data_IF_967062101104
#
_entry.id   IF_967062101104
#
_cell.length_a   1.000
_cell.length_b   1.000
_cell.length_c   1.000
_cell.angle_alpha   90.00
_cell.angle_beta   90.00
_cell.angle_gamma   90.00
#
_symmetry.space_group_name_H-M   'P 1'
#
loop_
_entity.id
_entity.type
_entity.pdbx_description
1 polymer ?
#
# COMPACT_ATOMS: atom_id res chain seq x y z
N UNK A 1 62.23 -20.00 -32.52
CA UNK A 1 63.25 -20.50 -31.28
C UNK A 1 62.56 -21.63 -30.43
N UNK A 2 63.40 -22.80 -30.39
CA UNK A 2 62.91 -23.99 -30.10
C UNK A 2 63.03 -24.29 -28.58
N UNK A 3 61.86 -24.70 -28.05
CA UNK A 3 62.39 -25.21 -26.48
C UNK A 3 61.27 -26.24 -26.25
N UNK A 4 61.99 -27.68 -25.97
CA UNK A 4 60.94 -28.92 -25.69
C UNK A 4 60.71 -28.82 -24.48
N UNK A 5 59.30 -29.94 -24.08
CA UNK A 5 59.12 -30.01 -22.82
C UNK A 5 59.99 -30.72 -21.85
N UNK A 6 59.65 -30.60 -20.61
CA UNK A 6 60.66 -31.03 -19.43
C UNK A 6 59.16 -32.45 -18.78
N UNK A 7 59.72 -34.02 -18.72
CA UNK A 7 59.64 -34.78 -18.05
C UNK A 7 59.74 -34.22 -16.40
N UNK A 8 58.97 -34.39 -15.47
CA UNK A 8 59.87 -34.72 -13.62
C UNK A 8 58.79 -35.81 -12.81
N UNK A 9 59.60 -36.97 -13.05
CA UNK A 9 59.14 -37.71 -11.95
C UNK A 9 57.98 -38.25 -10.84
N UNK A 10 57.52 -39.60 -11.52
CA UNK A 10 56.69 -40.41 -9.79
C UNK A 10 57.77 -40.34 -8.76
N UNK A 11 56.59 -40.62 -7.82
CA UNK A 11 56.90 -40.57 -6.49
C UNK A 11 56.42 -41.51 -5.78
N UNK A 12 56.58 -42.95 -5.55
CA UNK A 12 55.59 -43.64 -4.92
C UNK A 12 55.62 -43.46 -3.46
N UNK A 13 54.95 -43.54 -2.69
CA UNK A 13 55.37 -43.47 -1.33
C UNK A 13 53.97 -44.58 -0.57
N UNK A 14 54.57 -45.79 -0.53
CA UNK A 14 53.82 -46.91 0.00
C UNK A 14 54.35 -46.64 2.01
N UNK A 15 53.47 -46.42 2.22
CA UNK A 15 52.83 -46.33 3.83
C UNK A 15 52.40 -47.48 4.19
N UNK A 16 52.78 -48.84 4.47
CA UNK A 16 52.56 -49.99 5.06
C UNK A 16 51.92 -49.43 6.77
N UNK A 17 50.31 -50.40 6.73
CA UNK A 17 50.15 -51.01 8.24
C UNK A 17 49.55 -51.96 8.27
N UNK A 18 50.29 -53.00 9.10
CA UNK A 18 50.37 -54.15 9.28
C UNK A 18 48.84 -53.91 10.12
N UNK A 19 47.96 -55.52 9.95
CA UNK A 19 46.49 -55.55 10.86
C UNK A 19 47.08 -56.29 12.04
N UNK A 20 46.35 -55.57 13.36
CA UNK A 20 45.96 -55.78 14.32
C UNK A 20 44.44 -56.79 14.36
N UNK A 21 44.85 -58.06 14.34
CA UNK A 21 44.05 -59.41 15.03
C UNK A 21 43.88 -58.72 16.11
N UNK A 22 42.24 -58.75 16.50
CA UNK A 22 41.69 -59.16 17.90
C UNK A 22 39.98 -60.09 17.44
N UNK A 23 40.20 -61.32 17.37
CA UNK A 23 39.27 -62.29 17.58
C UNK A 23 38.01 -61.80 18.59
N UNK A 24 36.86 -62.04 18.31
CA UNK A 24 35.87 -62.64 19.29
C UNK A 24 34.11 -62.79 18.59
N UNK A 25 34.19 -64.17 18.49
CA UNK A 25 33.07 -65.07 18.02
C UNK A 25 31.77 -64.20 18.35
N UNK A 26 31.15 -63.82 17.57
CA UNK A 26 29.71 -64.19 18.00
C UNK A 26 28.85 -65.16 17.05
N UNK A 27 28.32 -66.42 17.62
CA UNK A 27 27.28 -67.51 16.81
C UNK A 27 26.22 -66.82 15.85
N UNK A 28 26.85 -67.98 14.44
CA UNK A 28 25.79 -67.74 14.15
C UNK A 28 24.16 -68.75 14.63
N UNK A 29 23.55 -67.99 14.31
CA UNK A 29 21.88 -68.88 14.65
C UNK A 29 20.82 -68.83 13.54
N UNK A 30 20.93 -69.40 12.89
CA UNK A 30 20.24 -69.54 11.62
C UNK A 30 18.24 -69.77 11.94
N UNK A 31 18.02 -69.47 12.44
CA UNK A 31 15.91 -69.41 12.57
C UNK A 31 15.59 -68.48 11.31
N UNK A 32 15.52 -69.27 10.22
CA UNK A 32 14.35 -68.21 9.27
C UNK A 32 12.78 -67.98 10.61
N UNK A 33 12.47 -66.88 10.62
CA UNK A 33 11.21 -66.67 10.51
C UNK A 33 10.69 -65.67 9.82
N UNK A 34 10.65 -65.72 8.17
CA UNK A 34 9.91 -64.90 7.34
C UNK A 34 8.93 -64.14 7.78
N UNK A 35 9.12 -63.02 8.43
CA UNK A 35 8.01 -61.71 8.55
C UNK A 35 8.16 -61.11 6.57
N UNK A 36 6.52 -61.28 6.77
CA UNK A 36 6.48 -60.81 5.25
C UNK A 36 6.59 -59.98 5.51
N UNK A 37 7.57 -58.73 5.19
CA UNK A 37 7.56 -57.27 5.80
C UNK A 37 6.80 -56.61 4.23
N UNK A 38 5.56 -56.06 5.00
CA UNK A 38 4.63 -55.60 3.61
C UNK A 38 5.20 -54.01 3.23
N UNK A 39 6.79 -54.12 3.06
CA UNK A 39 7.60 -52.89 3.17
C UNK A 39 7.91 -51.92 1.69
N UNK A 40 6.51 -52.08 0.54
CA UNK A 40 6.94 -51.46 -0.21
C UNK A 40 6.43 -49.83 -0.38
N UNK A 41 4.74 -50.31 0.58
CA UNK A 41 4.27 -48.94 0.60
C UNK A 41 4.29 -47.75 1.24
N UNK A 42 4.46 -46.65 0.65
CA UNK A 42 5.05 -45.47 1.36
C UNK A 42 3.47 -45.24 2.16
N UNK A 43 3.36 -45.28 3.34
CA UNK A 43 2.38 -44.60 4.27
C UNK A 43 2.01 -43.41 4.19
N UNK A 44 0.97 -42.87 4.01
CA UNK A 44 0.92 -41.44 4.16
C UNK A 44 -0.54 -40.53 4.57
N UNK A 45 -0.81 -41.43 5.71
CA UNK A 45 -2.08 -41.48 6.75
C UNK A 45 -1.56 -40.47 7.71
N UNK A 46 -0.52 -39.90 8.17
CA UNK A 46 0.19 -39.05 8.89
C UNK A 46 0.21 -37.57 8.37
N UNK A 47 0.51 -37.68 6.79
CA UNK A 47 0.52 -35.76 6.32
C UNK A 47 -0.54 -35.92 5.28
N UNK A 48 -0.95 -34.92 5.86
CA UNK A 48 -2.07 -33.88 5.48
C UNK A 48 -2.27 -33.60 4.19
N UNK A 49 -2.78 -33.45 3.32
CA UNK A 49 -3.15 -32.90 2.00
C UNK A 49 -2.29 -31.35 1.61
N UNK A 50 -1.83 -31.04 0.78
CA UNK A 50 -1.66 -29.81 0.22
C UNK A 50 -2.22 -28.89 -0.68
N UNK A 51 -2.75 -28.00 -0.24
CA UNK A 51 -3.79 -27.44 -1.25
C UNK A 51 -2.73 -25.97 -1.13
N UNK A 52 -2.65 -25.26 -0.35
CA UNK A 52 -1.93 -23.98 -0.10
C UNK A 52 -1.78 -23.65 1.34
N UNK A 53 -0.57 -22.59 1.68
CA UNK A 53 -0.06 -22.48 2.82
C UNK A 53 1.51 -22.38 3.16
N UNK A 54 2.10 -23.05 4.13
CA UNK A 54 3.47 -22.91 4.60
C UNK A 54 4.14 -24.34 3.92
N UNK A 55 4.71 -23.85 2.87
CA UNK A 55 5.14 -25.19 1.84
C UNK A 55 6.34 -25.88 2.58
N UNK A 56 7.02 -24.72 3.01
CA UNK A 56 8.89 -25.22 3.66
C UNK A 56 8.46 -26.20 4.90
N UNK A 57 6.90 -25.96 5.90
CA UNK A 57 6.56 -26.45 6.73
C UNK A 57 6.36 -28.27 6.56
N UNK A 58 5.16 -27.74 5.53
CA UNK A 58 4.77 -28.86 5.25
C UNK A 58 5.89 -29.94 4.24
N UNK A 59 6.22 -29.66 3.31
CA UNK A 59 7.37 -30.56 2.79
C UNK A 59 8.63 -31.14 3.83
N UNK A 60 8.88 -30.21 5.29
CA UNK A 60 9.67 -30.48 6.26
C UNK A 60 8.78 -32.01 6.79
N UNK A 61 7.69 -31.49 7.11
CA UNK A 61 6.89 -33.09 7.98
C UNK A 61 7.21 -34.38 6.84
N UNK A 62 6.64 -34.08 5.45
CA UNK A 62 6.64 -34.90 4.86
C UNK A 62 7.78 -35.72 4.97
N UNK A 63 9.29 -35.11 4.55
CA UNK A 63 10.44 -35.77 4.84
C UNK A 63 10.67 -36.28 6.39
N UNK A 64 10.16 -35.44 7.03
CA UNK A 64 10.43 -36.17 8.42
C UNK A 64 9.35 -37.72 8.76
N UNK A 65 8.57 -37.88 7.85
CA UNK A 65 7.28 -38.90 8.08
C UNK A 65 7.89 -40.24 7.19
N UNK A 66 8.86 -39.89 5.73
CA UNK A 66 9.59 -40.78 5.27
C UNK A 66 10.61 -41.38 5.82
N UNK A 67 11.48 -40.34 6.60
CA UNK A 67 12.54 -40.91 7.14
C UNK A 67 12.07 -41.67 9.42
N UNK A 68 10.62 -41.29 9.26
CA UNK A 68 10.09 -42.15 10.67
C UNK A 68 9.80 -43.88 10.08
N UNK A 69 9.05 -43.38 8.26
CA UNK A 69 9.23 -44.96 7.99
C UNK A 69 10.74 -45.71 7.59
N UNK A 70 11.56 -44.83 7.38
CA UNK A 70 12.76 -45.70 7.07
C UNK A 70 12.79 -45.40 5.73
N UNK A 71 12.22 -44.70 5.02
CA UNK A 71 12.15 -44.45 3.32
C UNK A 71 13.51 -43.60 2.99
N UNK A 72 13.82 -44.43 1.92
CA UNK A 72 15.10 -43.28 1.39
C UNK A 72 14.78 -42.25 1.11
N UNK A 73 15.22 -40.64 0.85
CA UNK A 73 14.92 -39.96 0.68
C UNK A 73 15.30 -39.30 -0.59
N UNK A 74 15.02 -40.36 -1.24
CA UNK A 74 15.04 -40.06 -3.13
C UNK A 74 14.05 -39.01 -3.54
N UNK A 75 14.44 -38.32 -5.03
CA UNK A 75 13.59 -37.66 -5.85
C UNK A 75 12.15 -38.18 -6.03
N UNK A 76 12.50 -39.48 -6.50
CA UNK A 76 11.59 -40.79 -6.80
C UNK A 76 10.65 -40.35 -5.57
N UNK A 77 10.75 -40.96 -4.54
CA UNK A 77 9.86 -40.99 -3.25
C UNK A 77 9.36 -39.61 -3.04
N UNK A 78 9.82 -38.45 -3.02
CA UNK A 78 9.74 -36.97 -2.43
C UNK A 78 8.70 -36.57 -3.57
N UNK A 79 8.73 -36.66 -4.33
CA UNK A 79 7.80 -36.38 -5.89
C UNK A 79 6.82 -37.29 -5.95
N UNK A 80 7.18 -38.76 -5.93
CA UNK A 80 5.53 -39.57 -5.77
C UNK A 80 4.52 -39.09 -4.41
N UNK A 81 4.99 -38.91 -3.43
CA UNK A 81 4.55 -38.64 -2.22
C UNK A 81 3.56 -36.61 -2.61
N UNK A 82 4.76 -35.96 -3.09
CA UNK A 82 3.76 -35.46 -4.04
C UNK A 82 2.54 -34.71 -4.51
N UNK A 83 3.14 -35.89 -5.73
CA UNK A 83 2.03 -35.92 -6.55
C UNK A 83 0.70 -36.65 -5.87
N UNK A 84 0.67 -37.23 -5.31
CA UNK A 84 -0.43 -37.97 -4.14
C UNK A 84 -1.40 -36.95 -3.34
N UNK A 85 -0.24 -36.05 -2.82
CA UNK A 85 -0.75 -35.14 -1.85
C UNK A 85 -1.52 -33.86 -2.27
N UNK A 86 -0.83 -33.43 -3.40
CA UNK A 86 -1.21 -32.14 -3.87
C UNK A 86 -2.75 -32.13 -4.32
N UNK A 87 -3.68 -31.02 -3.65
CA UNK A 87 -5.03 -30.97 -4.43
C UNK A 87 -5.09 -28.84 -4.70
N UNK A 88 -6.31 -28.99 -4.74
CA UNK A 88 -6.73 -27.71 -5.70
C UNK A 88 -5.68 -27.10 -5.91
N UNK A 89 -5.44 -26.05 -5.06
CA UNK A 89 -4.11 -24.57 -5.75
C UNK A 89 -2.71 -25.57 -5.87
N UNK A 90 -2.69 -26.60 -5.28
CA UNK A 90 -0.97 -27.01 -5.14
C UNK A 90 -1.04 -27.96 -6.51
N UNK A 91 -2.29 -28.57 -7.19
CA UNK A 91 -2.34 -28.99 -8.27
C UNK A 91 -2.22 -28.49 -9.31
N UNK A 92 -3.43 -27.32 -9.33
CA UNK A 92 -3.28 -26.08 -10.16
C UNK A 92 -1.93 -25.30 -10.50
N UNK A 93 -1.13 -25.21 -9.69
CA UNK A 93 0.08 -25.28 -9.58
C UNK A 93 1.06 -25.71 -10.45
N UNK A 94 1.13 -27.33 -10.21
CA UNK A 94 1.81 -28.32 -11.12
C UNK A 94 0.98 -28.51 -12.46
N UNK A 95 -0.10 -28.11 -12.76
CA UNK A 95 -0.57 -27.67 -14.23
C UNK A 95 -0.22 -26.42 -14.68
N UNK A 96 0.18 -25.86 -14.03
CA UNK A 96 0.35 -24.51 -14.38
C UNK A 96 2.29 -24.26 -15.08
N UNK A 97 2.33 -25.59 -13.75
CA UNK A 97 4.34 -25.25 -14.37
C UNK A 97 4.76 -26.25 -14.99
N UNK A 98 5.16 -26.34 -16.60
CA UNK A 98 5.56 -27.25 -17.34
C UNK A 98 6.96 -27.93 -16.95
N UNK A 99 7.83 -27.83 -15.78
CA UNK A 99 8.90 -28.57 -15.77
C UNK A 99 8.44 -29.65 -14.59
N UNK A 100 7.70 -28.65 -13.40
CA UNK A 100 6.97 -29.47 -12.33
C UNK A 100 6.08 -30.63 -12.71
N UNK A 101 5.25 -30.38 -13.91
CA UNK A 101 4.55 -31.65 -14.43
C UNK A 101 4.94 -32.68 -14.65
N UNK A 102 6.14 -32.43 -15.97
CA UNK A 102 6.84 -33.05 -16.47
C UNK A 102 7.76 -34.01 -15.55
N UNK A 103 8.24 -33.68 -14.67
CA UNK A 103 8.90 -34.05 -13.31
C UNK A 103 8.08 -35.30 -12.04
N UNK A 104 7.04 -34.66 -12.16
CA UNK A 104 5.96 -35.40 -11.27
C UNK A 104 5.29 -36.89 -12.64
N UNK A 105 5.12 -36.43 -13.71
CA UNK A 105 4.60 -37.82 -14.83
C UNK A 105 5.58 -38.67 -14.84
N UNK A 106 6.79 -38.35 -14.00
CA UNK A 106 7.67 -39.48 -14.38
C UNK A 106 8.84 -39.09 -13.55
N UNK A 107 8.64 -39.54 -12.28
CA UNK A 107 9.63 -39.71 -10.56
C UNK A 107 10.47 -40.05 -10.95
N UNK A 108 10.88 -41.22 -11.87
CA UNK A 108 11.53 -42.49 -11.48
C UNK A 108 12.87 -42.06 -12.27
N UNK A 109 12.67 -40.48 -13.29
CA UNK A 109 14.21 -40.32 -13.98
C UNK A 109 14.26 -39.07 -12.91
N UNK A 110 13.43 -38.40 -12.24
CA UNK A 110 13.87 -37.19 -11.42
C UNK A 110 15.53 -37.45 -10.97
N UNK A 111 16.40 -36.49 -11.02
CA UNK A 111 17.50 -36.08 -10.32
C UNK A 111 17.66 -35.33 -9.15
N UNK A 112 18.71 -35.58 -8.23
CA UNK A 112 18.48 -34.63 -7.17
C UNK A 112 18.85 -33.22 -7.53
N UNK A 113 18.99 -32.72 -8.81
CA UNK A 113 19.30 -31.27 -9.06
C UNK A 113 17.34 -31.00 -9.57
N UNK A 114 16.40 -31.59 -10.10
CA UNK A 114 15.37 -31.28 -10.78
C UNK A 114 14.54 -31.57 -8.90
N UNK A 115 14.82 -32.05 -8.17
CA UNK A 115 14.44 -31.73 -6.88
C UNK A 115 15.26 -30.97 -5.85
N UNK A 116 16.01 -29.91 -6.39
CA UNK A 116 16.17 -28.93 -6.02
C UNK A 116 16.02 -27.98 -6.52
N UNK A 117 15.64 -27.89 -8.31
CA UNK A 117 14.64 -26.73 -8.72
C UNK A 117 13.24 -27.02 -8.55
N UNK A 118 12.77 -27.74 -7.95
CA UNK A 118 11.15 -28.49 -7.53
C UNK A 118 11.26 -27.72 -6.01
N UNK A 119 12.01 -27.81 -5.44
CA UNK A 119 12.37 -27.06 -3.78
C UNK A 119 12.06 -26.08 -3.59
N UNK A 120 12.99 -25.35 -4.89
CA UNK A 120 13.35 -24.00 -5.06
C UNK A 120 11.84 -23.44 -5.25
N UNK A 121 11.14 -23.90 -6.59
CA UNK A 121 10.01 -23.23 -7.47
C UNK A 121 9.07 -23.32 -6.09
N UNK A 122 8.66 -24.59 -5.05
CA UNK A 122 7.62 -24.48 -4.26
C UNK A 122 7.67 -24.40 -2.93
N UNK A 123 9.05 -23.62 -2.77
CA UNK A 123 9.13 -22.61 -1.78
C UNK A 123 9.09 -21.29 -2.13
N UNK A 124 9.06 -21.24 -3.46
CA UNK A 124 8.85 -19.50 -3.57
C UNK A 124 7.39 -19.31 -4.41
N UNK A 125 6.53 -20.25 -4.57
CA UNK A 125 5.35 -20.60 -4.88
C UNK A 125 4.71 -20.20 -3.31
N UNK A 126 4.94 -21.05 -2.37
CA UNK A 126 4.17 -21.44 -1.16
C UNK A 126 5.17 -20.86 -0.03
N UNK A 127 5.96 -19.89 -0.05
CA UNK A 127 6.39 -19.39 0.72
C UNK A 127 5.84 -18.97 2.10
N UNK A 128 6.17 -19.49 3.29
CA UNK A 128 5.87 -19.16 4.52
C UNK A 128 4.16 -17.54 4.59
N UNK A 129 3.60 -17.90 4.02
CA UNK A 129 2.38 -17.10 4.20
C UNK A 129 1.96 -17.77 5.58
N UNK A 130 2.43 -17.34 6.54
CA UNK A 130 1.74 -17.46 8.18
C UNK A 130 0.29 -17.43 8.00
N UNK A 131 -0.04 -18.57 8.30
CA UNK A 131 -1.11 -18.89 7.97
C UNK A 131 -2.11 -18.03 9.55
N UNK A 132 -2.27 -17.03 9.14
CA UNK A 132 -3.54 -15.98 9.54
C UNK A 132 -4.71 -16.42 8.76
N UNK A 133 -5.62 -17.35 9.34
CA UNK A 133 -6.47 -17.48 7.94
C UNK A 133 -7.20 -17.23 7.36
N UNK A 134 -7.82 -17.54 6.36
CA UNK A 134 -8.55 -17.00 5.08
C UNK A 134 -8.56 -15.90 4.90
N UNK A 135 -7.38 -15.46 4.16
CA UNK A 135 -7.30 -13.79 4.23
C UNK A 135 -8.29 -13.40 3.43
N UNK A 136 -9.38 -12.86 3.63
CA UNK A 136 -10.18 -12.01 3.06
C UNK A 136 -9.97 -11.08 2.42
N UNK A 137 -9.46 -10.68 1.09
CA UNK A 137 -8.83 -9.71 1.09
C UNK A 137 -9.87 -8.79 0.57
N UNK A 138 -11.35 -9.28 0.17
CA UNK A 138 -11.86 -8.08 0.61
C UNK A 138 -12.35 -7.72 1.12
N UNK A 139 -13.17 -8.51 2.63
CA UNK A 139 -13.09 -8.11 3.68
C UNK A 139 -11.79 -7.07 4.50
N UNK A 140 -10.77 -7.11 3.74
CA UNK A 140 -9.63 -6.20 4.32
C UNK A 140 -9.64 -4.84 3.59
N UNK A 141 -9.97 -5.18 2.07
CA UNK A 141 -10.44 -4.06 1.36
C UNK A 141 -11.53 -3.06 1.43
N UNK A 142 -12.58 -3.83 2.37
CA UNK A 142 -13.76 -3.40 2.38
C UNK A 142 -13.45 -2.22 3.60
N UNK A 143 -12.37 -2.56 4.40
CA UNK A 143 -12.35 -1.76 6.03
C UNK A 143 -11.20 -0.75 5.52
N UNK A 144 -9.91 -0.86 4.43
CA UNK A 144 -9.24 0.01 3.73
C UNK A 144 -10.07 1.45 3.48
N UNK A 145 -10.23 1.75 4.46
CA UNK A 145 -10.67 3.75 4.66
C UNK A 145 -9.90 4.22 5.56
N UNK A 146 -9.86 5.92 5.50
CA UNK A 146 -8.78 6.71 6.43
C UNK A 146 -9.67 6.91 7.55
N UNK A 147 -9.88 6.59 8.46
CA UNK A 147 -10.39 7.31 9.78
C UNK A 147 -10.65 8.56 10.01
N UNK A 148 -11.71 9.34 10.65
CA UNK A 148 -11.76 10.74 11.11
C UNK A 148 -10.71 11.02 11.66
N UNK A 149 -10.19 10.01 12.61
CA UNK A 149 -8.89 10.76 13.62
C UNK A 149 -7.93 10.56 12.76
N UNK A 150 -7.46 10.03 11.85
CA UNK A 150 -5.98 9.09 11.11
C UNK A 150 -5.49 10.39 10.24
N UNK A 151 -4.38 10.39 10.65
CA UNK A 151 -3.21 11.43 9.89
C UNK A 151 -3.18 10.59 7.68
N UNK A 152 -2.87 11.61 6.90
CA UNK A 152 -3.00 11.01 5.94
C UNK A 152 -1.00 9.90 6.10
N UNK A 153 0.04 11.36 6.99
CA UNK A 153 0.60 9.92 7.49
C UNK A 153 0.93 8.73 7.93
N UNK A 154 -0.14 8.11 8.96
CA UNK A 154 -0.58 7.11 9.22
C UNK A 154 -1.23 6.07 8.03
N UNK A 155 -2.40 6.93 7.27
CA UNK A 155 -3.10 6.00 6.69
C UNK A 155 -2.18 5.73 5.34
N UNK A 156 -1.23 6.09 4.74
CA UNK A 156 -0.10 5.65 3.72
C UNK A 156 0.46 4.66 3.90
N UNK A 157 1.04 4.79 5.15
CA UNK A 157 2.07 3.30 5.36
C UNK A 157 1.01 2.17 5.54
N UNK A 158 -0.05 2.78 6.25
CA UNK A 158 -1.31 1.19 6.48
C UNK A 158 -1.32 0.55 5.37
N UNK A 159 -1.85 1.59 4.24
CA UNK A 159 -2.04 0.75 2.80
C UNK A 159 -1.21 0.74 2.15
N UNK A 160 0.31 0.48 2.31
CA UNK A 160 1.73 0.21 1.79
C UNK A 160 1.65 -1.49 2.61
N UNK A 161 1.25 -1.28 3.72
CA UNK A 161 1.65 -2.69 4.99
C UNK A 161 0.40 -3.58 4.12
N UNK A 162 -0.82 -3.44 3.78
CA UNK A 162 -2.07 -3.47 3.14
C UNK A 162 -1.28 -4.50 1.35
N UNK A 163 -0.48 -3.86 1.19
CA UNK A 163 -0.23 -4.40 -0.23
C UNK A 163 1.10 -5.39 0.03
N UNK A 164 2.08 -5.27 1.23
CA UNK A 164 2.90 -6.32 1.42
C UNK A 164 1.88 -7.37 1.92
N UNK A 165 0.91 -7.23 2.81
CA UNK A 165 0.21 -8.50 3.17
C UNK A 165 -0.57 -9.00 2.19
N UNK A 166 -0.91 -8.76 1.59
CA UNK A 166 -1.32 -9.71 0.07
C UNK A 166 -0.11 -10.01 -0.42
N UNK A 167 1.03 -9.76 -0.56
CA UNK A 167 2.06 -10.55 -1.41
C UNK A 167 2.04 -9.98 -2.92
N UNK A 168 1.95 -8.76 -2.62
CA UNK A 168 1.63 -8.15 -4.20
C UNK A 168 2.87 -7.26 -3.97
N UNK A 169 3.51 -7.33 -5.23
CA UNK A 169 4.64 -6.21 -5.31
C UNK A 169 3.92 -4.76 -6.20
N UNK A 170 4.65 -3.55 -5.38
CA UNK A 170 4.12 -2.20 -6.11
C UNK A 170 5.06 -2.42 -7.54
N UNK A 171 3.98 -2.02 -8.59
CA UNK A 171 5.03 -1.64 -9.98
C UNK A 171 6.00 -0.74 -9.69
N UNK A 172 7.44 -1.84 -10.32
CA UNK A 172 8.37 -0.98 -10.78
C UNK A 172 9.03 -1.03 -12.14
N UNK A 173 9.79 0.16 -12.29
CA UNK A 173 9.97 0.24 -13.58
C UNK A 173 10.77 -0.72 -14.63
N UNK A 174 10.21 -1.64 -15.70
CA UNK A 174 10.79 -2.82 -16.49
C UNK A 174 10.46 -4.21 -15.39
N UNK A 175 9.75 -3.98 -14.84
CA UNK A 175 9.12 -5.34 -13.82
C UNK A 175 7.55 -5.12 -14.69
N UNK A 176 7.24 -6.42 -14.91
CA UNK A 176 6.02 -6.81 -14.92
C UNK A 176 5.09 -7.83 -14.19
N UNK A 177 4.10 -7.16 -13.63
CA UNK A 177 3.16 -7.60 -12.55
C UNK A 177 2.24 -8.70 -13.58
N UNK A 178 2.41 -9.78 -12.73
CA UNK A 178 1.08 -10.73 -13.52
C UNK A 178 -0.14 -9.74 -13.43
N UNK A 179 -1.41 -10.19 -14.30
CA UNK A 179 -2.90 -9.85 -14.61
C UNK A 179 -3.48 -10.08 -13.04
N UNK A 180 -3.33 -10.72 -12.27
CA UNK A 180 -3.71 -11.15 -11.06
C UNK A 180 -3.14 -9.82 -9.69
N UNK A 181 -1.79 -9.79 -9.73
CA UNK A 181 -0.93 -8.88 -9.43
C UNK A 181 -1.17 -7.31 -9.50
N UNK A 182 -1.70 -6.63 -10.54
CA UNK A 182 -2.01 -6.09 -11.01
C UNK A 182 -3.10 -5.35 -11.03
N UNK A 183 -4.28 -6.31 -11.18
CA UNK A 183 -5.62 -6.43 -10.69
C UNK A 183 -6.08 -5.96 -8.88
N UNK A 184 -5.17 -6.77 -8.14
CA UNK A 184 -4.69 -6.69 -6.72
C UNK A 184 -4.29 -4.75 -6.48
N UNK A 185 -3.27 -4.69 -6.97
CA UNK A 185 -2.92 -3.30 -6.77
C UNK A 185 -3.31 -1.82 -7.63
N UNK A 186 -4.20 -2.50 -8.43
CA UNK A 186 -5.22 -1.24 -8.73
C UNK A 186 -6.66 -1.26 -8.11
N UNK A 187 -7.23 -2.54 -7.42
CA UNK A 187 -7.77 -2.38 -6.57
C UNK A 187 -7.54 -1.60 -4.80
N UNK A 188 -6.30 -1.71 -4.65
CA UNK A 188 -5.87 -1.03 -3.50
C UNK A 188 -5.53 0.67 -3.79
N UNK A 189 -5.33 1.01 -4.62
CA UNK A 189 -4.84 2.25 -5.05
C UNK A 189 -6.28 2.89 -4.99
N UNK A 190 -7.99 2.07 -5.87
CA UNK A 190 -8.97 2.36 -5.65
C UNK A 190 -9.51 2.61 -4.87
N UNK A 191 -9.29 1.81 -3.63
CA UNK A 191 -9.62 1.53 -2.42
C UNK A 191 -8.55 3.03 -1.49
N UNK A 192 -7.44 3.23 -1.94
CA UNK A 192 -7.13 4.60 -1.18
C UNK A 192 -7.80 5.57 -1.26
N UNK A 193 -7.70 5.90 -2.66
CA UNK A 193 -8.58 7.21 -2.90
C UNK A 193 -9.82 7.42 -2.92
N UNK A 194 -10.56 6.23 -2.58
CA UNK A 194 -11.95 6.53 -2.55
C UNK A 194 -12.07 6.38 -1.04
N UNK A 195 -11.28 5.69 -0.15
CA UNK A 195 -11.18 5.45 1.14
C UNK A 195 -10.70 6.81 1.79
N UNK A 196 -10.25 7.95 1.39
CA UNK A 196 -9.99 9.40 1.93
C UNK A 196 -11.45 9.97 2.52
N UNK A 197 -10.92 10.36 3.44
CA UNK A 197 -12.02 11.09 4.90
C UNK A 197 -12.74 12.32 4.22
N UNK A 198 -11.07 13.15 3.44
CA UNK A 198 -11.85 14.45 2.76
C UNK A 198 -12.10 14.29 1.45
N UNK A 199 -13.55 14.51 0.65
CA UNK A 199 -14.06 14.26 -0.32
C UNK A 199 -13.48 15.54 -1.34
N UNK A 200 -13.06 16.57 -0.76
CA UNK A 200 -12.69 17.42 -1.37
C UNK A 200 -10.76 17.49 -2.51
N UNK A 201 -9.97 16.60 -1.10
CA UNK A 201 -8.78 15.89 -1.54
C UNK A 201 -8.84 14.37 -2.18
N UNK A 202 -9.92 13.89 -2.09
CA UNK A 202 -9.93 12.67 -2.66
C UNK A 202 -10.12 13.31 -4.73
N UNK A 203 -11.21 14.15 -4.35
CA UNK A 203 -11.82 14.39 -5.79
C UNK A 203 -10.79 15.51 -6.79
N UNK A 204 -9.95 15.87 -5.90
CA UNK A 204 -8.39 16.34 -6.40
C UNK A 204 -7.79 15.75 -7.07
N UNK A 205 -7.19 14.31 -5.93
CA UNK A 205 -6.45 13.45 -6.32
C UNK A 205 -6.93 12.66 -7.75
N UNK A 206 -8.09 12.43 -7.59
CA UNK A 206 -8.67 12.02 -9.03
C UNK A 206 -8.50 12.75 -10.46
N UNK A 207 -9.01 14.67 -10.07
CA UNK A 207 -8.47 15.46 -11.12
C UNK A 207 -6.85 15.40 -11.27
N UNK A 208 -5.79 14.78 -10.61
CA UNK A 208 -4.47 14.65 -11.20
C UNK A 208 -4.11 13.21 -11.05
N UNK A 209 -5.05 12.44 -11.61
CA UNK A 209 -4.86 11.07 -12.30
C UNK A 209 -4.56 10.04 -11.49
N UNK A 210 -4.31 10.06 -10.32
CA UNK A 210 -3.93 9.24 -9.07
C UNK A 210 -4.25 7.75 -9.19
N UNK A 211 -6.02 7.92 -9.63
CA UNK A 211 -6.02 6.20 -10.23
C UNK A 211 -5.59 5.71 -11.22
N UNK A 212 -4.96 6.61 -12.48
CA UNK A 212 -4.06 6.16 -13.37
C UNK A 212 -2.70 5.80 -13.32
N UNK A 213 -2.21 6.21 -11.78
CA UNK A 213 -0.94 5.91 -11.62
C UNK A 213 -0.49 4.56 -11.63
N UNK A 214 1.10 4.58 -12.43
CA UNK A 214 1.31 2.68 -12.82
C UNK A 214 1.90 2.30 -11.42
N UNK A 215 2.01 2.76 -10.00
CA UNK A 215 1.89 2.38 -8.53
C UNK A 215 1.61 2.82 -7.74
N UNK A 216 1.14 1.98 -6.54
CA UNK A 216 0.71 2.59 -5.07
C UNK A 216 1.37 4.01 -4.83
N UNK A 217 3.23 3.75 -4.86
CA UNK A 217 3.95 4.95 -4.71
C UNK A 217 3.83 6.13 -5.19
N UNK A 218 3.36 6.02 -6.49
CA UNK A 218 2.94 7.36 -7.62
C UNK A 218 1.62 7.79 -7.01
N UNK A 219 0.83 7.07 -6.45
CA UNK A 219 -1.00 7.87 -6.05
C UNK A 219 -0.51 7.87 -4.74
N UNK A 220 0.47 8.08 -3.88
CA UNK A 220 0.50 8.17 -2.92
C UNK A 220 1.13 9.62 -3.14
N UNK A 221 2.05 9.82 -4.24
CA UNK A 221 2.93 11.02 -4.16
C UNK A 221 2.06 12.07 -5.09
N UNK A 222 1.13 11.72 -5.92
CA UNK A 222 -0.09 12.05 -6.11
C UNK A 222 -1.38 13.29 -5.32
N UNK A 223 -1.77 12.38 -4.36
CA UNK A 223 -2.72 12.62 -2.85
C UNK A 223 -1.74 13.74 -2.35
N UNK A 224 -0.08 13.75 -1.81
CA UNK A 224 0.52 14.55 -1.46
C UNK A 224 0.96 15.82 -2.27
N UNK A 225 0.31 15.99 -3.32
CA UNK A 225 0.59 16.65 -4.45
C UNK A 225 -0.94 17.79 -4.61
N UNK A 226 -2.04 17.13 -4.16
CA UNK A 226 -3.40 17.59 -3.45
C UNK A 226 -3.61 17.85 -2.94
N UNK A 227 -3.06 17.61 -1.74
CA UNK A 227 -2.61 18.70 -0.46
C UNK A 227 -2.16 19.65 -0.57
N UNK A 228 -1.22 20.07 -1.08
CA UNK A 228 -0.15 20.88 -1.60
C UNK A 228 -1.41 21.81 -2.62
N UNK A 229 -1.75 21.87 -3.65
CA UNK A 229 -2.40 22.13 -4.57
C UNK A 229 -3.63 22.70 -3.60
N UNK A 230 -4.42 22.35 -3.13
CA UNK A 230 -5.85 22.62 -1.99
C UNK A 230 -5.42 23.65 -0.67
N UNK A 231 -3.96 23.37 -0.37
CA UNK A 231 -3.57 24.82 0.58
C UNK A 231 -3.08 25.66 -0.33
N UNK A 232 -2.95 25.60 -1.40
CA UNK A 232 -2.57 26.79 -2.77
C UNK A 232 -3.77 27.58 -2.90
N UNK A 233 -4.75 27.02 -3.41
CA UNK A 233 -5.82 27.33 -3.59
C UNK A 233 -6.81 28.07 -2.36
N UNK A 234 -6.70 27.70 -1.72
CA UNK A 234 -7.33 28.63 -0.04
C UNK A 234 -6.60 29.37 0.20
N UNK A 235 -4.84 29.37 0.05
CA UNK A 235 -4.46 31.09 0.32
C UNK A 235 -4.96 31.90 -1.13
N UNK A 236 -5.08 31.47 -2.34
CA UNK A 236 -5.31 32.12 -3.58
C UNK A 236 -7.06 33.05 -3.38
N UNK A 237 -8.01 31.99 -2.67
CA UNK A 237 -9.25 32.21 -2.02
C UNK A 237 -9.30 33.04 -1.16
N UNK A 238 -8.31 33.33 0.04
CA UNK A 238 -8.39 34.48 0.84
C UNK A 238 -8.04 35.76 0.29
N UNK A 239 -6.72 35.52 -0.56
CA UNK A 239 -6.33 36.93 -0.96
C UNK A 239 -7.23 37.51 -2.12
N UNK A 240 -8.24 36.80 -3.33
CA UNK A 240 -9.29 37.10 -3.35
C UNK A 240 -10.74 37.48 -2.58
N UNK A 241 -10.68 37.24 -1.41
CA UNK A 241 -11.47 37.69 -1.03
C UNK A 241 -11.34 38.78 -0.29
N UNK A 242 -10.20 39.06 0.57
CA UNK A 242 -9.30 40.61 0.91
C UNK A 242 -9.55 41.77 -0.17
N UNK A 243 -8.66 41.22 -1.25
CA UNK A 243 -9.35 42.13 -2.50
C UNK A 243 -10.68 42.85 -3.01
N UNK A 244 -11.18 41.53 -3.13
CA UNK A 244 -12.99 41.96 -3.11
C UNK A 244 -13.75 43.44 -2.35
N UNK A 245 -13.17 42.62 -0.63
CA UNK A 245 -13.44 43.73 0.54
C UNK A 245 -12.95 45.13 0.25
N UNK A 246 -11.49 45.12 0.08
CA UNK A 246 -10.92 46.58 -0.20
C UNK A 246 -11.30 47.07 -1.72
N UNK A 247 -11.69 46.52 -2.63
CA UNK A 247 -12.59 47.18 -3.64
C UNK A 247 -13.85 47.70 -3.15
N UNK A 248 -14.37 47.11 -2.27
CA UNK A 248 -15.86 47.52 -1.75
C UNK A 248 -15.55 48.70 -0.98
N UNK A 249 -14.64 48.56 -0.52
CA UNK A 249 -13.98 50.00 0.58
C UNK A 249 -13.84 51.00 0.11
N UNK A 250 -12.96 51.05 -0.95
CA UNK A 250 -12.46 51.94 -1.67
C UNK A 250 -13.94 52.66 -2.94
N UNK A 251 -15.01 51.89 -2.60
CA UNK A 251 -16.44 52.53 -3.16
C UNK A 251 -17.20 53.20 -2.75
N UNK A 252 -16.98 52.61 -1.25
CA UNK A 252 -17.88 52.81 0.36
C UNK A 252 -16.64 54.66 -0.10
N UNK A 253 -15.64 54.90 0.37
CA UNK A 253 -14.97 56.01 0.47
C UNK A 253 -15.57 56.84 -0.49
N UNK A 254 -15.09 56.63 -1.79
CA UNK A 254 -15.74 57.67 -2.74
C UNK A 254 -16.86 58.03 -2.49
N UNK A 255 -17.75 56.84 -2.57
CA UNK A 255 -18.98 57.48 -1.94
C UNK A 255 -19.11 58.98 -1.01
N UNK A 256 -18.45 58.55 0.39
CA UNK A 256 -18.89 59.45 1.32
C UNK A 256 -18.00 61.03 0.76
N UNK A 257 -17.01 60.82 0.20
CA UNK A 257 -16.23 62.15 -0.17
C UNK A 257 -16.94 63.12 -1.18
N UNK A 258 -18.05 61.95 -2.23
CA UNK A 258 -18.42 62.98 -3.47
C UNK A 258 -19.89 63.00 -2.19
N UNK A 259 -20.34 62.29 -1.42
CA UNK A 259 -21.51 63.16 -0.65
C UNK A 259 -21.12 64.07 0.72
N UNK A 260 -20.06 63.83 1.01
CA UNK A 260 -19.13 65.46 1.48
C UNK A 260 -19.37 66.68 1.27
N UNK A 261 -18.54 66.34 -0.01
CA UNK A 261 -18.56 67.35 -1.36
C UNK A 261 -19.95 68.15 -1.68
N UNK A 262 -20.95 67.38 -2.20
CA UNK A 262 -22.28 67.88 -2.09
C UNK A 262 -22.99 68.86 -0.80
N UNK A 263 -22.79 68.53 0.63
CA UNK A 263 -23.29 68.49 1.47
C UNK A 263 -22.62 69.91 1.89
N UNK A 264 -21.25 70.33 1.40
CA UNK A 264 -20.40 71.49 1.60
C UNK A 264 -20.91 72.37 0.59
N UNK A 265 -21.16 72.53 -0.90
CA UNK A 265 -21.64 73.02 -1.46
C UNK A 265 -22.68 73.32 -1.60
N UNK A 266 -23.94 72.63 -0.85
CA UNK A 266 -25.33 72.96 -0.58
C UNK A 266 -24.83 74.13 0.47
N UNK A 267 -24.40 73.97 1.50
CA UNK A 267 -24.57 75.33 2.15
C UNK A 267 -23.87 76.30 2.22
N UNK A 268 -22.93 76.12 1.30
CA UNK A 268 -22.49 77.24 0.46
C UNK A 268 -23.21 77.90 -0.02
N UNK A 269 -24.34 77.37 -0.90
CA UNK A 269 -25.44 77.81 -2.07
C UNK A 269 -26.24 78.39 -0.82
N UNK A 270 -26.58 77.88 0.50
CA UNK A 270 -27.51 78.50 1.35
C UNK A 270 -26.86 79.78 2.26
N UNK A 271 -25.32 79.65 2.14
CA UNK A 271 -25.25 81.00 2.58
C UNK A 271 -25.50 82.13 1.73
N UNK A 272 -24.91 82.08 0.54
CA UNK A 272 -24.90 83.01 -0.47
C UNK A 272 -26.51 83.71 -0.84
N UNK A 273 -27.46 82.54 -0.62
CA UNK A 273 -28.60 83.32 -0.71
C UNK A 273 -29.43 84.27 0.63
N UNK A 274 -28.73 83.77 1.67
CA UNK A 274 -28.97 84.56 2.86
C UNK A 274 -27.75 86.07 3.02
N UNK A 275 -27.00 85.62 2.27
CA UNK A 275 -26.60 87.21 2.15
C UNK A 275 -27.53 88.21 1.33
N UNK A 276 -27.45 87.69 -0.07
CA UNK A 276 -28.59 88.90 -1.13
C UNK A 276 -29.98 89.14 -0.47
N UNK A 277 -30.65 88.08 0.75
CA UNK A 277 -31.52 89.08 1.44
C UNK A 277 -31.41 89.82 2.92
N UNK A 278 -30.55 89.55 3.25
CA UNK A 278 -29.37 91.00 4.50
C UNK A 278 -29.56 92.33 3.61
N UNK A 279 -29.12 92.86 2.36
CA UNK A 279 -29.21 93.67 2.15
C UNK A 279 -30.51 94.38 1.85
N UNK A 280 -31.77 93.89 1.97
CA UNK A 280 -32.91 94.88 1.71
C UNK A 280 -33.48 94.16 3.07
N UNK A 281 -33.02 95.27 3.70
CA UNK A 281 -33.82 96.10 4.62
C UNK A 281 -32.88 96.53 6.29
N UNK A 282 -33.10 98.13 5.72
CA UNK A 282 -32.48 98.59 7.04
C UNK A 282 -33.82 99.55 7.35
N UNK A 283 -34.60 99.30 8.07
CA UNK A 283 -35.57 100.06 8.38
C UNK A 283 -36.12 100.20 9.94
N UNK A 284 -35.58 101.11 10.67
CA UNK A 284 -36.07 101.06 12.35
C UNK A 284 -37.54 101.16 12.20
N UNK A 285 -37.91 100.15 13.19
CA UNK A 285 -39.40 100.16 14.01
C UNK A 285 -39.24 99.64 15.52
N UNK A 286 -39.02 100.41 16.00
CA UNK A 286 -39.21 99.70 17.82
C UNK A 286 -40.60 99.03 17.79
N UNK A 287 -40.72 98.22 18.93
CA UNK A 287 -41.78 97.89 19.66
C UNK A 287 -41.79 96.54 20.52
N UNK A 288 -41.48 96.63 21.75
CA UNK A 288 -42.00 96.22 22.92
C UNK A 288 -41.95 94.14 22.98
N UNK A 289 -41.21 93.99 24.10
CA UNK A 289 -41.63 92.75 25.00
C UNK A 289 -42.74 92.14 24.78
N UNK A 290 -43.10 91.36 24.78
CA UNK A 290 -43.52 89.60 25.36
C UNK A 290 -43.05 88.79 25.73
N UNK A 291 -42.62 87.96 27.02
CA UNK A 291 -42.18 86.34 27.29
C UNK A 291 -43.22 85.98 27.57
N UNK A 292 -43.04 84.61 26.82
CA UNK A 292 -43.90 83.54 27.40
C UNK A 292 -42.85 82.24 26.87
N UNK A 293 -43.43 81.66 28.10
CA UNK A 293 -42.88 80.35 28.57
C UNK A 293 -43.28 79.41 27.95
N UNK A 294 -43.03 78.01 27.20
CA UNK A 294 -43.48 76.60 27.14
C UNK A 294 -42.01 75.86 27.07
N UNK A 295 -41.85 75.41 27.86
CA UNK A 295 -42.08 74.14 28.38
C UNK A 295 -41.88 72.24 27.52
N UNK A 296 -40.68 71.96 28.49
CA UNK A 296 -40.47 70.63 28.16
C UNK A 296 -41.76 69.63 27.72
N UNK A 297 -41.73 68.84 26.89
CA UNK A 297 -42.64 67.28 27.14
C UNK A 297 -41.62 66.26 26.28
N UNK A 298 -40.66 65.76 26.81
CA UNK A 298 -40.26 64.24 26.50
C UNK A 298 -41.11 63.09 26.88
N UNK A 299 -41.41 62.40 25.99
CA UNK A 299 -41.73 60.71 26.19
C UNK A 299 -42.18 60.30 24.38
N UNK A 300 -41.34 59.23 24.32
CA UNK A 300 -41.07 57.76 24.08
C UNK A 300 -42.10 57.35 23.21
N UNK A 301 -41.70 56.73 22.15
CA UNK A 301 -41.80 55.06 21.85
C UNK A 301 -40.48 54.68 21.39
#
# INVERSE_FOLDING_TARGET
MTIKPSEFLEYESEYYIEPSSRESQIEVDSRNSVEMANDEVIKLENIAEFQSGDGVKWLKMLKHELGAQRKPLTPENILYCVDLKFTEDADRWIQQTAFVRRMLEDTATATEADLIHFEEAFKSRFLNMITVGEFDVHAKLVKLQQNSNESLSEYSPRTISLLHEFGVKDQVAGVELSAAEAGTLNSIKSKFIYGLSDAELRLEAVNLQALLSNSLASCISIVNTAVKMLEQKRKLQEEVAVQQRLKTLDLFDKQARIAGYNNLLSYAHSLDRHSIINSVQIQPSATKASITHVEQQAHIS
#
